data_IF_744947058897
#
_entry.id   IF_744947058897
#
_cell.length_a   1.000
_cell.length_b   1.000
_cell.length_c   1.000
_cell.angle_alpha   90.00
_cell.angle_beta   90.00
_cell.angle_gamma   90.00
#
_symmetry.space_group_name_H-M   'P 1'
#
loop_
_entity.id
_entity.type
_entity.pdbx_description
1 polymer ?
#
# COMPACT_ATOMS: atom_id res chain seq x y z
N UNK A 1 22.99 72.46 104.08
CA UNK A 1 22.45 72.20 102.88
C UNK A 1 22.78 70.74 103.29
N UNK A 2 22.19 69.72 103.49
CA UNK A 2 21.80 68.53 103.97
C UNK A 2 21.76 67.99 102.49
N UNK A 3 21.94 67.71 101.47
CA UNK A 3 21.49 66.91 100.49
C UNK A 3 20.94 65.39 100.66
N UNK A 4 19.45 65.03 100.37
CA UNK A 4 18.66 64.54 100.85
C UNK A 4 19.09 63.23 99.89
N UNK A 5 20.30 62.23 100.64
CA UNK A 5 20.11 61.20 99.84
C UNK A 5 19.43 60.11 99.13
N UNK A 6 18.42 60.36 99.99
CA UNK A 6 16.91 59.54 99.55
C UNK A 6 16.47 60.42 98.37
N UNK A 7 16.26 61.07 98.10
CA UNK A 7 15.97 61.80 96.66
C UNK A 7 17.02 61.55 95.73
N UNK A 8 18.04 61.38 95.91
CA UNK A 8 18.85 61.28 94.94
C UNK A 8 19.34 60.02 94.30
N UNK A 9 18.82 59.21 95.34
CA UNK A 9 18.72 57.76 94.86
C UNK A 9 17.41 57.46 94.02
N UNK A 10 16.52 58.11 94.31
CA UNK A 10 15.02 57.92 93.86
C UNK A 10 14.90 58.30 92.08
N UNK A 11 15.81 59.47 92.14
CA UNK A 11 15.98 60.47 91.07
C UNK A 11 17.18 59.38 89.60
N UNK A 12 18.14 58.78 90.37
CA UNK A 12 18.91 57.20 89.71
C UNK A 12 18.47 56.51 89.09
N UNK A 13 17.19 55.68 90.24
CA UNK A 13 16.31 55.07 89.89
C UNK A 13 15.28 55.32 88.62
N UNK A 14 14.37 56.53 89.17
CA UNK A 14 13.62 57.17 87.48
C UNK A 14 14.68 57.21 86.62
N UNK A 15 15.97 57.69 86.80
CA UNK A 15 16.64 57.84 85.06
C UNK A 15 16.99 56.05 84.45
N UNK A 16 16.99 55.12 85.74
CA UNK A 16 17.59 53.69 84.47
C UNK A 16 16.41 53.30 84.54
N UNK A 17 15.35 53.47 84.90
CA UNK A 17 14.09 52.87 84.82
C UNK A 17 13.43 53.92 83.29
N UNK A 18 13.75 55.03 82.92
CA UNK A 18 13.73 55.98 82.04
C UNK A 18 14.30 54.86 80.42
N UNK A 19 15.80 54.90 81.17
CA UNK A 19 16.40 53.96 79.94
C UNK A 19 16.32 52.70 79.75
N UNK A 20 15.52 52.10 80.84
CA UNK A 20 15.19 50.56 80.71
C UNK A 20 14.03 50.22 79.67
N UNK A 21 13.30 51.61 79.64
CA UNK A 21 12.51 51.67 78.94
C UNK A 21 12.43 51.63 77.43
N UNK A 22 13.36 52.86 77.05
CA UNK A 22 13.84 53.03 76.26
C UNK A 22 14.34 51.71 75.20
N UNK A 23 15.49 50.90 76.05
CA UNK A 23 16.04 49.81 75.79
C UNK A 23 14.95 49.03 75.18
N UNK A 24 13.82 48.63 76.64
CA UNK A 24 12.53 47.96 76.09
C UNK A 24 12.05 48.12 74.61
N UNK A 25 11.96 49.82 74.30
CA UNK A 25 11.51 50.01 73.19
C UNK A 25 11.82 49.31 71.80
N UNK A 26 13.00 50.15 71.79
CA UNK A 26 14.60 49.73 71.07
C UNK A 26 14.13 48.25 70.32
N UNK A 27 14.56 47.49 71.13
CA UNK A 27 14.19 45.57 71.04
C UNK A 27 12.98 45.24 70.47
N UNK A 28 11.79 45.79 71.21
CA UNK A 28 10.17 45.45 70.37
C UNK A 28 10.90 45.77 68.64
N UNK A 29 11.07 47.37 69.07
CA UNK A 29 11.44 47.52 67.05
C UNK A 29 12.55 46.39 66.46
N UNK A 30 13.41 46.23 67.16
CA UNK A 30 14.51 45.24 66.53
C UNK A 30 13.75 43.80 66.04
N UNK A 31 13.18 43.23 67.08
CA UNK A 31 12.40 42.27 66.85
C UNK A 31 11.39 42.58 65.68
N UNK A 32 10.68 43.22 66.02
CA UNK A 32 9.49 43.60 64.72
C UNK A 32 9.95 43.62 63.52
N UNK A 33 11.48 44.43 63.43
CA UNK A 33 11.66 44.05 62.07
C UNK A 33 12.53 43.15 61.61
N UNK A 34 12.94 42.08 62.25
CA UNK A 34 12.80 40.42 62.46
C UNK A 34 12.43 39.96 61.99
N UNK A 35 10.75 39.86 62.19
CA UNK A 35 9.88 39.10 62.13
C UNK A 35 9.31 39.62 60.98
N UNK A 36 9.37 40.78 60.01
CA UNK A 36 8.85 40.88 58.57
C UNK A 36 10.18 40.39 58.20
N UNK A 37 11.45 40.84 58.15
CA UNK A 37 12.25 39.64 57.46
C UNK A 37 11.81 38.71 56.89
N UNK A 38 11.72 37.81 58.14
CA UNK A 38 11.52 36.21 58.24
C UNK A 38 10.00 36.06 57.29
N UNK A 39 9.11 37.24 57.48
CA UNK A 39 8.03 36.68 56.38
C UNK A 39 8.10 37.07 55.04
N UNK A 40 8.84 38.03 55.01
CA UNK A 40 9.78 38.18 53.39
C UNK A 40 10.33 36.90 52.71
N UNK A 41 11.61 36.19 53.83
CA UNK A 41 12.29 35.50 53.23
C UNK A 41 10.96 33.88 53.02
N UNK A 42 10.30 33.70 53.98
CA UNK A 42 9.25 32.64 53.92
C UNK A 42 8.51 32.76 52.82
N UNK A 43 7.86 33.90 52.27
CA UNK A 43 7.23 33.99 50.91
C UNK A 43 7.82 33.98 50.01
N UNK A 44 9.48 34.37 49.50
CA UNK A 44 10.32 34.53 48.96
C UNK A 44 10.65 32.45 48.59
N UNK A 45 10.96 31.94 49.53
CA UNK A 45 11.03 30.55 49.73
C UNK A 45 9.52 29.91 49.28
N UNK A 46 9.12 30.12 49.18
CA UNK A 46 7.44 29.21 48.84
C UNK A 46 7.32 29.50 47.21
N UNK A 47 7.50 30.70 47.12
CA UNK A 47 7.79 31.55 45.44
C UNK A 47 8.51 30.61 44.67
N UNK A 48 9.94 30.64 45.51
CA UNK A 48 11.20 29.84 44.31
C UNK A 48 10.52 28.11 44.35
N UNK A 49 10.41 27.76 45.54
CA UNK A 49 9.46 26.20 45.77
C UNK A 49 8.63 26.16 44.64
N UNK A 50 7.97 26.75 44.56
CA UNK A 50 6.90 26.84 43.14
C UNK A 50 6.90 27.03 41.81
N UNK A 51 8.09 28.06 42.12
CA UNK A 51 8.74 27.85 40.38
C UNK A 51 9.08 26.66 40.40
N UNK A 52 10.37 26.20 41.31
CA UNK A 52 11.55 24.69 40.63
C UNK A 52 10.05 23.48 40.27
N UNK A 53 8.97 23.38 40.86
CA UNK A 53 7.97 22.93 40.79
C UNK A 53 7.57 22.85 39.37
N UNK A 54 6.96 24.27 38.93
CA UNK A 54 6.38 24.11 37.43
C UNK A 54 7.46 24.22 36.51
N UNK A 55 8.70 24.49 36.52
CA UNK A 55 9.77 23.98 36.00
C UNK A 55 10.26 22.14 35.66
N UNK A 56 10.19 21.69 36.37
CA UNK A 56 10.22 20.26 36.95
C UNK A 56 9.00 19.70 36.13
N UNK A 57 7.30 20.11 36.16
CA UNK A 57 6.41 19.72 35.48
C UNK A 57 6.75 19.94 34.56
N UNK A 58 7.57 21.09 33.82
CA UNK A 58 7.23 21.53 31.93
C UNK A 58 8.92 20.58 31.53
N UNK A 59 9.69 20.34 32.33
CA UNK A 59 10.92 19.50 31.86
C UNK A 59 10.33 18.12 31.45
N UNK A 60 9.28 17.73 32.34
CA UNK A 60 9.24 16.26 32.06
C UNK A 60 8.23 15.63 31.09
N UNK A 61 6.92 17.15 30.95
CA UNK A 61 6.32 17.16 29.71
C UNK A 61 7.32 16.85 28.82
N UNK A 62 7.97 17.80 28.32
CA UNK A 62 9.05 17.83 27.25
C UNK A 62 9.47 16.69 26.41
N UNK A 63 10.09 16.05 27.67
CA UNK A 63 10.90 14.88 27.98
C UNK A 63 10.23 13.90 27.50
N UNK A 64 8.96 13.67 27.45
CA UNK A 64 7.89 12.36 27.00
C UNK A 64 7.59 13.42 25.90
N UNK A 65 7.25 14.57 25.63
CA UNK A 65 6.93 14.45 24.07
C UNK A 65 8.06 14.18 22.96
N UNK A 66 9.31 14.40 23.57
CA UNK A 66 10.39 14.00 23.05
C UNK A 66 10.30 12.94 22.47
N UNK A 67 10.37 12.09 23.23
CA UNK A 67 10.22 10.49 23.66
C UNK A 67 9.08 10.17 22.58
N UNK A 68 8.34 10.38 22.58
CA UNK A 68 7.33 10.09 21.62
C UNK A 68 7.23 10.59 20.44
N UNK A 69 7.60 11.48 20.01
CA UNK A 69 8.29 12.45 18.81
C UNK A 69 9.23 11.41 17.98
N UNK A 70 10.43 10.91 19.13
CA UNK A 70 11.51 9.88 18.72
C UNK A 70 10.91 8.85 18.13
N UNK A 71 10.05 8.17 18.84
CA UNK A 71 9.11 6.82 18.63
C UNK A 71 8.44 7.06 17.47
N UNK A 72 7.91 8.27 16.70
CA UNK A 72 7.15 7.97 15.82
C UNK A 72 8.22 8.46 14.55
N UNK A 73 8.61 9.21 14.70
CA UNK A 73 10.08 9.25 13.50
C UNK A 73 10.32 7.67 13.21
N UNK A 74 10.87 7.05 14.06
CA UNK A 74 11.21 5.71 14.25
C UNK A 74 10.67 4.84 13.70
N UNK A 75 9.12 4.92 14.12
CA UNK A 75 8.15 3.97 13.03
C UNK A 75 8.56 4.30 11.33
N UNK A 76 8.20 5.68 11.50
CA UNK A 76 8.28 6.43 9.84
C UNK A 76 9.37 5.85 8.92
N UNK A 77 10.36 6.09 10.03
CA UNK A 77 12.02 5.46 9.10
C UNK A 77 11.86 4.02 8.96
N UNK A 78 11.50 3.14 9.28
CA UNK A 78 11.56 1.62 9.61
C UNK A 78 10.98 1.36 8.05
N UNK A 79 9.01 2.12 8.02
CA UNK A 79 7.82 1.78 7.17
C UNK A 79 8.85 2.59 6.04
N UNK A 80 9.89 3.18 5.85
CA UNK A 80 10.39 4.03 4.82
C UNK A 80 11.75 2.84 4.22
N UNK A 81 12.11 2.40 5.00
CA UNK A 81 12.90 1.55 4.54
C UNK A 81 12.85 0.25 3.93
N UNK A 82 11.36 -0.46 4.48
CA UNK A 82 10.57 -1.65 3.75
C UNK A 82 10.14 -1.06 2.63
N UNK A 83 9.58 0.41 2.38
CA UNK A 83 9.26 1.06 0.65
C UNK A 83 10.78 0.69 -0.08
N UNK A 84 11.35 1.45 0.54
CA UNK A 84 12.67 1.35 -0.11
C UNK A 84 13.01 0.04 -0.86
N UNK A 85 13.48 -1.17 0.21
CA UNK A 85 13.66 -2.20 -0.02
C UNK A 85 12.90 -2.77 -1.28
N UNK A 86 11.90 -2.96 -1.17
CA UNK A 86 10.57 -2.92 -2.02
C UNK A 86 10.73 -2.52 -3.40
N UNK A 87 10.85 -1.36 -3.37
CA UNK A 87 11.22 -0.38 -4.51
C UNK A 87 12.34 -0.70 -5.33
N UNK A 88 13.42 -1.50 -4.57
CA UNK A 88 14.61 -1.82 -5.19
C UNK A 88 14.58 -2.95 -6.27
N UNK A 89 13.88 -4.08 -5.29
CA UNK A 89 13.61 -5.12 -5.77
C UNK A 89 12.98 -5.30 -7.22
N UNK A 90 11.69 -4.52 -7.26
CA UNK A 90 10.90 -4.46 -8.07
C UNK A 90 11.43 -3.74 -9.60
N UNK A 91 12.30 -2.72 -9.09
CA UNK A 91 13.00 -2.02 -10.24
C UNK A 91 14.37 -3.20 -10.89
N UNK A 92 15.12 -4.18 -9.50
CA UNK A 92 15.77 -5.35 -10.14
C UNK A 92 14.62 -6.03 -11.10
N UNK A 93 14.13 -6.85 -10.85
CA UNK A 93 12.85 -7.54 -11.85
C UNK A 93 12.52 -6.76 -12.74
N UNK A 94 12.02 -5.50 -13.01
CA UNK A 94 11.79 -4.60 -14.38
C UNK A 94 12.71 -4.57 -15.03
N UNK A 95 14.61 -4.44 -14.62
CA UNK A 95 14.99 -4.23 -15.45
C UNK A 95 15.97 -6.15 -15.98
N UNK A 96 15.84 -6.71 -15.31
CA UNK A 96 15.90 -8.43 -15.61
C UNK A 96 14.87 -8.62 -16.48
N UNK A 97 13.53 -8.01 -16.95
CA UNK A 97 12.69 -8.17 -17.35
C UNK A 97 13.09 -7.59 -18.89
N UNK A 98 12.94 -6.09 -18.35
CA UNK A 98 13.79 -5.25 -19.94
C UNK A 98 14.83 -6.29 -20.77
N UNK A 99 15.89 -6.37 -19.63
CA UNK A 99 16.97 -6.93 -20.33
C UNK A 99 16.71 -8.40 -20.94
N UNK A 100 15.73 -9.55 -20.86
CA UNK A 100 15.33 -10.60 -21.54
C UNK A 100 14.61 -9.93 -22.52
N UNK A 101 13.84 -9.11 -22.94
CA UNK A 101 13.05 -8.69 -23.92
C UNK A 101 14.62 -7.89 -25.22
N UNK A 102 15.31 -7.41 -24.70
CA UNK A 102 16.39 -6.69 -25.54
C UNK A 102 17.14 -8.04 -25.90
N UNK A 103 17.30 -8.79 -25.20
CA UNK A 103 18.06 -10.30 -26.18
C UNK A 103 17.50 -10.91 -26.89
N UNK A 104 16.02 -11.14 -26.37
CA UNK A 104 14.81 -11.66 -27.57
C UNK A 104 14.70 -11.04 -28.70
N UNK A 105 14.70 -9.18 -29.01
CA UNK A 105 14.23 -8.76 -30.27
C UNK A 105 15.91 -8.51 -30.88
N UNK A 106 17.22 -8.74 -30.01
CA UNK A 106 18.17 -8.45 -31.22
C UNK A 106 18.85 -10.23 -31.45
N UNK A 107 17.90 -10.96 -30.53
CA UNK A 107 18.25 -12.10 -31.55
C UNK A 107 17.34 -12.60 -32.67
N UNK A 108 16.01 -12.16 -32.35
CA UNK A 108 14.95 -11.96 -33.69
C UNK A 108 15.18 -11.41 -35.03
N UNK A 109 16.07 -10.19 -34.50
CA UNK A 109 16.69 -9.06 -35.91
C UNK A 109 17.79 -9.78 -36.40
N UNK A 110 18.14 -10.80 -35.60
CA UNK A 110 19.41 -11.19 -36.20
C UNK A 110 19.35 -12.58 -37.08
N UNK A 111 18.02 -12.94 -36.21
CA UNK A 111 17.26 -14.31 -37.42
C UNK A 111 16.92 -13.55 -38.54
N UNK A 112 16.27 -12.56 -38.69
CA UNK A 112 15.86 -11.74 -39.91
C UNK A 112 16.83 -11.02 -40.75
N UNK A 113 17.60 -10.71 -40.65
CA UNK A 113 18.70 -10.53 -41.51
C UNK A 113 19.54 -11.85 -42.53
N UNK A 114 19.54 -12.66 -41.05
CA UNK A 114 20.04 -13.92 -41.82
C UNK A 114 19.37 -14.52 -42.67
N UNK A 115 17.83 -14.39 -42.69
CA UNK A 115 16.73 -14.85 -43.51
C UNK A 115 16.66 -14.59 -44.72
N UNK A 116 17.44 -13.34 -44.83
CA UNK A 116 17.36 -12.23 -46.59
C UNK A 116 18.48 -12.95 -47.44
N UNK A 117 19.61 -13.68 -46.74
CA UNK A 117 20.43 -14.57 -47.57
C UNK A 117 20.30 -16.01 -46.99
N UNK A 118 19.07 -16.84 -46.84
CA UNK A 118 18.85 -18.09 -46.46
C UNK A 118 18.74 -18.95 -47.80
N UNK A 119 19.52 -19.58 -48.07
CA UNK A 119 19.48 -20.59 -49.31
C UNK A 119 18.49 -21.72 -49.00
N UNK A 120 17.63 -22.01 -49.94
CA UNK A 120 17.09 -23.55 -49.63
C UNK A 120 17.73 -24.90 -49.30
N UNK A 121 17.65 -25.78 -48.81
CA UNK A 121 18.46 -27.09 -49.19
C UNK A 121 18.36 -27.52 -50.18
N UNK A 122 19.29 -28.62 -50.35
CA UNK A 122 19.42 -29.25 -52.06
C UNK A 122 18.40 -29.57 -51.98
N UNK A 123 18.00 -30.53 -50.75
CA UNK A 123 16.52 -31.67 -50.73
C UNK A 123 15.52 -30.83 -50.58
N UNK A 124 15.16 -29.82 -50.49
CA UNK A 124 14.09 -28.49 -51.13
C UNK A 124 14.18 -28.39 -51.88
N UNK A 125 15.32 -28.14 -53.00
CA UNK A 125 15.13 -27.39 -54.14
C UNK A 125 14.64 -28.89 -55.01
N UNK A 126 15.20 -29.81 -54.66
CA UNK A 126 14.59 -31.21 -55.62
C UNK A 126 13.45 -31.22 -54.81
N UNK A 127 12.63 -31.73 -54.30
CA UNK A 127 11.18 -31.57 -54.08
C UNK A 127 10.81 -30.56 -54.44
N UNK A 128 10.89 -29.50 -54.72
CA UNK A 128 10.00 -28.20 -55.09
C UNK A 128 9.89 -28.86 -56.62
N UNK A 129 11.51 -29.08 -57.15
CA UNK A 129 10.93 -29.68 -58.49
C UNK A 129 9.96 -30.50 -59.40
N UNK A 130 10.20 -31.74 -58.29
CA UNK A 130 9.16 -32.44 -58.30
C UNK A 130 7.72 -32.35 -58.10
N UNK A 131 7.58 -31.27 -57.32
CA UNK A 131 6.03 -30.79 -56.96
C UNK A 131 5.15 -29.68 -58.11
N UNK A 132 6.98 -29.10 -58.54
CA UNK A 132 6.66 -28.13 -60.29
C UNK A 132 5.92 -29.09 -61.47
N UNK A 133 6.59 -29.76 -61.76
CA UNK A 133 6.32 -31.38 -62.55
C UNK A 133 5.42 -31.97 -62.40
N UNK A 134 4.99 -32.37 -61.50
CA UNK A 134 3.29 -33.12 -60.72
C UNK A 134 2.17 -32.63 -61.56
N UNK A 135 2.03 -31.61 -62.09
CA UNK A 135 0.62 -30.97 -62.55
C UNK A 135 0.76 -30.20 -63.56
N UNK A 136 0.99 -31.06 -64.89
CA UNK A 136 1.36 -29.66 -66.09
C UNK A 136 0.44 -29.20 -66.56
N UNK A 137 -0.82 -29.63 -66.18
CA UNK A 137 -2.41 -29.04 -66.48
C UNK A 137 -2.79 -27.57 -65.86
N UNK A 138 -2.40 -27.46 -64.76
CA UNK A 138 -2.62 -26.18 -63.79
C UNK A 138 -1.83 -25.13 -63.36
N UNK A 139 -0.64 -24.56 -64.23
CA UNK A 139 0.51 -24.38 -63.79
C UNK A 139 1.09 -23.51 -62.58
N UNK A 140 -0.05 -23.01 -62.37
CA UNK A 140 0.08 -21.74 -60.70
C UNK A 140 -0.20 -22.63 -59.84
N UNK A 141 -0.98 -23.69 -60.08
CA UNK A 141 -0.92 -24.83 -58.69
C UNK A 141 0.29 -25.37 -58.18
N UNK A 142 0.73 -25.88 -59.64
CA UNK A 142 2.62 -26.76 -59.50
C UNK A 142 3.18 -25.69 -58.80
N UNK A 143 3.28 -24.38 -59.63
CA UNK A 143 4.04 -23.01 -59.09
C UNK A 143 3.84 -22.88 -57.50
N UNK A 144 2.75 -22.60 -57.23
CA UNK A 144 2.29 -22.46 -55.62
C UNK A 144 2.84 -23.87 -54.71
N UNK A 145 2.34 -24.92 -54.97
CA UNK A 145 2.72 -25.75 -54.34
C UNK A 145 4.74 -25.79 -54.31
N UNK A 146 5.51 -25.67 -55.39
CA UNK A 146 6.40 -26.01 -55.38
C UNK A 146 7.17 -24.63 -54.48
N UNK A 147 6.34 -23.17 -54.68
CA UNK A 147 6.76 -22.47 -53.72
C UNK A 147 6.77 -22.88 -51.86
N UNK A 148 5.47 -23.59 -51.88
CA UNK A 148 5.77 -24.26 -50.41
C UNK A 148 6.56 -24.78 -49.67
N UNK A 149 7.13 -25.19 -50.65
CA UNK A 149 7.90 -25.89 -50.13
C UNK A 149 9.19 -25.52 -49.89
N UNK A 150 9.75 -24.65 -51.21
CA UNK A 150 11.10 -24.30 -50.15
C UNK A 150 11.07 -22.69 -49.86
N UNK A 151 9.42 -22.04 -49.57
CA UNK A 151 9.04 -21.49 -48.01
C UNK A 151 9.62 -22.18 -46.78
N UNK A 152 8.51 -23.60 -46.91
CA UNK A 152 8.71 -24.65 -45.43
C UNK A 152 10.13 -24.88 -45.24
N UNK A 153 11.16 -24.67 -45.97
CA UNK A 153 12.27 -25.33 -45.99
C UNK A 153 13.43 -24.45 -44.73
N UNK A 154 12.88 -22.92 -45.29
CA UNK A 154 13.76 -21.85 -44.42
C UNK A 154 12.97 -22.50 -42.78
N UNK A 155 14.27 -22.85 -42.03
CA UNK A 155 14.05 -22.81 -40.54
C UNK A 155 14.22 -21.04 -39.60
N UNK A 156 13.09 -21.17 -38.73
CA UNK A 156 12.96 -19.73 -38.09
C UNK A 156 13.25 -20.12 -36.77
N UNK A 157 14.19 -21.04 -36.17
CA UNK A 157 14.31 -21.41 -34.73
C UNK A 157 14.10 -20.69 -33.47
N UNK A 158 14.29 -19.24 -33.59
CA UNK A 158 14.26 -18.23 -32.47
C UNK A 158 12.68 -17.81 -32.71
N UNK A 159 12.30 -17.55 -33.82
CA UNK A 159 10.64 -17.41 -34.51
C UNK A 159 9.63 -18.38 -33.58
N UNK A 160 10.38 -19.58 -33.74
CA UNK A 160 9.60 -20.91 -33.48
C UNK A 160 9.46 -20.42 -31.54
N UNK A 161 10.65 -20.60 -31.17
CA UNK A 161 11.16 -20.36 -29.65
C UNK A 161 10.18 -19.01 -29.12
N UNK A 162 10.06 -18.34 -29.80
CA UNK A 162 9.51 -16.87 -29.04
C UNK A 162 7.89 -16.98 -29.44
N UNK A 163 7.39 -17.79 -29.92
CA UNK A 163 6.11 -18.54 -30.83
C UNK A 163 5.64 -19.17 -29.48
N UNK A 164 6.69 -20.38 -29.09
CA UNK A 164 5.69 -21.20 -28.13
C UNK A 164 5.97 -20.61 -26.87
N UNK A 165 7.04 -19.80 -26.42
CA UNK A 165 6.47 -18.78 -25.40
C UNK A 165 5.49 -17.95 -24.87
N UNK A 166 4.96 -16.85 -26.24
CA UNK A 166 3.82 -16.35 -26.75
C UNK A 166 3.07 -17.27 -26.40
N UNK A 167 2.76 -18.54 -27.08
CA UNK A 167 1.32 -19.51 -26.31
C UNK A 167 1.60 -19.96 -25.61
N UNK A 168 2.54 -20.21 -24.50
CA UNK A 168 2.55 -21.34 -23.32
C UNK A 168 1.94 -20.17 -22.31
N UNK A 169 1.79 -18.76 -22.76
CA UNK A 169 1.40 -17.68 -21.99
C UNK A 169 0.00 -17.19 -22.38
N UNK A 170 -0.63 -18.01 -23.54
CA UNK A 170 -1.48 -17.34 -23.61
C UNK A 170 -2.87 -18.16 -23.36
N UNK A 171 -4.13 -17.29 -22.63
CA UNK A 171 -5.19 -18.72 -21.83
C UNK A 171 -5.91 -19.19 -22.99
N UNK A 172 -5.71 -20.50 -22.67
CA UNK A 172 -6.21 -21.52 -23.31
C UNK A 172 -7.77 -21.38 -23.87
N UNK A 173 -8.34 -21.93 -24.70
CA UNK A 173 -9.95 -22.13 -25.35
C UNK A 173 -10.60 -22.88 -24.53
N UNK A 174 -11.23 -21.53 -23.89
CA UNK A 174 -12.70 -22.14 -23.05
C UNK A 174 -12.10 -21.60 -21.62
N UNK A 175 -11.05 -20.97 -21.58
CA UNK A 175 -10.66 -20.53 -20.20
C UNK A 175 -10.89 -18.78 -20.64
N UNK A 176 -11.18 -17.47 -19.45
CA UNK A 176 -10.84 -16.53 -19.28
C UNK A 176 -10.66 -16.02 -18.19
N UNK A 177 -10.05 -14.85 -18.32
CA UNK A 177 -9.38 -13.91 -17.40
C UNK A 177 -10.03 -13.44 -16.36
N UNK A 178 -9.89 -13.53 -14.98
CA UNK A 178 -10.95 -13.07 -14.22
C UNK A 178 -10.29 -12.40 -13.22
N UNK A 179 -11.18 -11.15 -12.25
CA UNK A 179 -10.20 -10.73 -10.93
C UNK A 179 -9.38 -11.72 -10.03
N UNK A 180 -8.62 -11.53 -9.37
CA UNK A 180 -8.01 -12.57 -8.95
C UNK A 180 -8.88 -12.61 -6.91
N UNK A 181 -9.96 -11.65 -6.53
CA UNK A 181 -10.88 -11.39 -6.10
C UNK A 181 -12.10 -10.87 -6.44
N UNK A 182 -12.96 -11.58 -5.96
CA UNK A 182 -14.47 -10.99 -6.92
C UNK A 182 -15.28 -10.59 -5.43
N UNK A 183 -15.38 -9.10 -5.08
CA UNK A 183 -16.13 -9.15 -3.85
C UNK A 183 -17.82 -9.45 -4.38
N UNK A 184 -18.53 -10.09 -3.54
CA UNK A 184 -19.99 -10.52 -3.45
C UNK A 184 -20.89 -9.61 -2.25
N UNK A 185 -21.44 -8.39 -2.56
CA UNK A 185 -22.76 -8.20 -1.52
C UNK A 185 -23.38 -8.73 -1.42
N UNK A 186 -24.23 -9.03 -0.05
CA UNK A 186 -25.52 -9.86 0.04
C UNK A 186 -26.54 -9.44 -1.08
N UNK A 187 -26.74 -8.62 -1.64
CA UNK A 187 -27.66 -8.69 -2.65
C UNK A 187 -27.01 -9.58 -4.29
N UNK A 188 -26.13 -9.63 -4.90
CA UNK A 188 -25.32 -10.62 -5.19
C UNK A 188 -25.39 -12.32 -5.08
N UNK A 189 -25.27 -12.11 -3.79
CA UNK A 189 -25.55 -13.70 -3.21
C UNK A 189 -26.88 -13.76 -2.88
N UNK A 190 -27.82 -13.04 -3.02
CA UNK A 190 -29.30 -13.61 -3.17
C UNK A 190 -29.64 -13.85 -4.64
N UNK A 191 -29.15 -13.14 -5.52
CA UNK A 191 -28.96 -13.77 -6.99
C UNK A 191 -28.84 -15.26 -7.33
N UNK A 192 -27.66 -15.47 -6.66
CA UNK A 192 -26.90 -17.00 -6.72
C UNK A 192 -27.96 -17.55 -6.15
N UNK A 193 -28.80 -17.38 -4.71
CA UNK A 193 -30.01 -17.86 -4.32
C UNK A 193 -31.34 -18.33 -5.05
N UNK A 194 -31.09 -17.17 -5.61
CA UNK A 194 -32.10 -16.84 -6.58
C UNK A 194 -32.80 -17.82 -8.04
N UNK A 195 -31.39 -18.15 -8.11
CA UNK A 195 -31.45 -19.15 -9.22
C UNK A 195 -31.24 -20.66 -9.05
N UNK A 196 -30.65 -20.72 -7.37
CA UNK A 196 -29.84 -22.08 -7.22
C UNK A 196 -30.59 -22.82 -5.80
N UNK A 197 -31.60 -22.13 -5.48
CA UNK A 197 -32.29 -22.61 -4.15
C UNK A 197 -30.95 -21.74 -2.90
N UNK A 198 -31.65 -21.81 -1.72
CA UNK A 198 -31.01 -21.72 -0.67
C UNK A 198 -30.88 -22.70 0.79
N UNK A 199 -31.50 -23.98 0.15
CA UNK A 199 -32.08 -24.95 1.09
C UNK A 199 -32.92 -24.32 1.96
N UNK A 200 -34.27 -23.67 1.69
CA UNK A 200 -35.05 -23.47 2.54
C UNK A 200 -36.38 -23.21 2.09
N UNK A 201 -37.11 -24.37 2.77
CA UNK A 201 -39.01 -24.98 2.13
C UNK A 201 -39.59 -23.40 2.17
N UNK A 202 -39.15 -22.29 3.04
CA UNK A 202 -39.65 -21.04 2.71
C UNK A 202 -39.09 -19.98 2.46
N UNK A 203 -38.02 -20.53 1.26
CA UNK A 203 -37.35 -19.14 1.19
C UNK A 203 -36.81 -19.37 -0.43
N UNK A 204 -35.65 -19.95 -1.15
CA UNK A 204 -35.65 -20.08 -2.33
C UNK A 204 -35.77 -21.43 -2.64
N UNK A 205 -35.84 -22.34 -2.04
CA UNK A 205 -36.30 -23.70 -2.09
C UNK A 205 -35.05 -24.59 -2.19
N UNK A 206 -35.02 -25.63 -2.55
CA UNK A 206 -33.90 -26.23 -2.09
C UNK A 206 -33.11 -26.00 -3.02
N UNK A 207 -31.99 -27.06 -2.54
CA UNK A 207 -30.49 -26.37 -3.71
C UNK A 207 -30.92 -27.04 -4.85
N UNK A 208 -30.24 -26.23 -6.07
CA UNK A 208 -30.60 -26.92 -7.49
C UNK A 208 -29.17 -26.62 -8.32
N UNK A 209 -28.91 -27.72 -9.54
CA UNK A 209 -27.51 -26.83 -10.23
C UNK A 209 -27.95 -25.65 -10.62
N UNK A 210 -26.69 -25.00 -11.00
CA UNK A 210 -25.95 -24.01 -11.53
C UNK A 210 -25.21 -23.88 -12.49
N UNK A 211 -25.07 -22.93 -13.58
CA UNK A 211 -24.30 -22.57 -14.77
C UNK A 211 -23.74 -21.28 -14.29
N UNK A 212 -22.27 -21.22 -13.53
CA UNK A 212 -21.52 -20.24 -13.75
C UNK A 212 -20.78 -19.83 -15.17
N UNK A 213 -20.85 -18.51 -15.65
CA UNK A 213 -20.11 -18.51 -16.82
C UNK A 213 -19.37 -17.00 -16.29
N UNK A 214 -18.72 -16.55 -16.91
CA UNK A 214 -18.11 -15.02 -17.30
C UNK A 214 -17.61 -14.94 -18.86
N UNK A 215 -18.62 -13.17 -18.96
CA UNK A 215 -18.98 -13.24 -20.41
C UNK A 215 -19.52 -11.86 -20.29
N UNK A 216 -20.37 -11.63 -21.55
CA UNK A 216 -21.32 -10.42 -22.03
C UNK A 216 -22.38 -11.23 -21.69
N UNK A 217 -23.40 -10.34 -21.25
CA UNK A 217 -24.63 -10.69 -21.44
C UNK A 217 -25.76 -8.96 -21.95
N UNK A 218 -26.35 -8.76 -22.77
CA UNK A 218 -27.08 -7.96 -23.09
C UNK A 218 -28.56 -7.64 -22.06
N UNK A 219 -28.42 -7.04 -21.54
CA UNK A 219 -29.48 -6.37 -20.82
C UNK A 219 -30.97 -5.63 -21.85
N UNK A 220 -31.67 -5.81 -21.14
CA UNK A 220 -33.56 -5.41 -21.86
C UNK A 220 -33.31 -4.05 -22.30
N UNK A 221 -32.55 -2.98 -21.77
CA UNK A 221 -31.81 -1.75 -22.37
C UNK A 221 -31.22 -1.71 -23.46
N UNK A 222 -30.57 -2.74 -24.11
CA UNK A 222 -30.04 -3.01 -25.31
C UNK A 222 -28.11 -3.25 -24.67
N UNK A 223 -27.76 -2.47 -23.46
CA UNK A 223 -26.70 -2.19 -23.06
C UNK A 223 -25.88 -3.69 -22.79
N UNK A 224 -24.73 -3.97 -22.92
CA UNK A 224 -23.89 -5.09 -22.79
C UNK A 224 -23.00 -4.93 -21.21
N UNK A 225 -23.10 -6.32 -20.27
CA UNK A 225 -22.38 -5.88 -19.12
C UNK A 225 -21.81 -6.98 -19.81
N UNK A 226 -20.40 -6.92 -19.03
CA UNK A 226 -19.10 -8.15 -18.29
C UNK A 226 -19.03 -8.42 -17.45
N UNK A 227 -18.82 -9.83 -16.93
CA UNK A 227 -19.19 -10.05 -15.60
C UNK A 227 -18.99 -11.30 -14.83
N UNK A 228 -19.65 -11.77 -13.85
CA UNK A 228 -19.93 -12.97 -13.48
C UNK A 228 -21.08 -13.15 -13.62
N UNK A 229 -22.14 -14.19 -14.21
CA UNK A 229 -23.19 -14.30 -14.21
C UNK A 229 -23.44 -15.95 -13.89
N UNK A 230 -25.06 -15.92 -13.89
CA UNK A 230 -25.39 -17.67 -13.20
C UNK A 230 -26.90 -17.60 -13.85
N UNK A 231 -26.95 -18.82 -14.70
CA UNK A 231 -28.54 -19.06 -14.53
C UNK A 231 -28.87 -20.41 -14.07
N UNK A 232 -29.75 -20.85 -13.66
CA UNK A 232 -30.57 -22.10 -13.28
C UNK A 232 -30.17 -23.35 -14.38
N UNK A 233 -29.13 -24.26 -14.19
CA UNK A 233 -29.01 -25.23 -15.13
C UNK A 233 -30.58 -26.14 -15.65
N UNK A 234 -31.42 -26.15 -14.30
CA UNK A 234 -32.70 -26.92 -15.13
C UNK A 234 -33.43 -25.96 -15.76
N UNK A 235 -33.43 -24.88 -15.58
CA UNK A 235 -34.47 -23.96 -16.85
C UNK A 235 -33.68 -22.87 -17.22
N UNK A 236 -32.70 -23.64 -18.73
CA UNK A 236 -32.14 -22.44 -18.77
C UNK A 236 -32.33 -21.44 -19.96
N UNK A 237 -33.93 -21.56 -20.14
CA UNK A 237 -34.44 -20.47 -21.04
C UNK A 237 -34.94 -19.33 -20.35
N UNK A 238 -34.96 -19.29 -18.70
CA UNK A 238 -35.06 -18.27 -17.97
C UNK A 238 -34.18 -17.06 -18.11
N UNK A 239 -32.90 -17.43 -18.78
CA UNK A 239 -31.68 -16.78 -19.26
C UNK A 239 -30.62 -16.81 -17.72
N UNK A 240 -29.87 -15.97 -18.15
CA UNK A 240 -28.76 -15.49 -17.01
C UNK A 240 -28.85 -14.48 -16.50
N UNK A 241 -28.51 -14.07 -14.96
CA UNK A 241 -28.41 -13.38 -13.96
C UNK A 241 -27.17 -12.44 -13.92
N UNK A 242 -26.90 -11.25 -13.95
CA UNK A 242 -25.66 -10.80 -14.01
C UNK A 242 -24.89 -10.60 -12.10
N UNK A 243 -24.68 -11.69 -11.46
CA UNK A 243 -23.99 -11.45 -10.17
C UNK A 243 -23.52 -10.40 -9.86
N UNK A 244 -22.01 -10.26 -10.46
CA UNK A 244 -20.93 -9.07 -10.54
C UNK A 244 -20.27 -8.34 -11.45
N UNK A 245 -19.93 -7.68 -11.79
CA UNK A 245 -19.88 -6.65 -12.83
C UNK A 245 -18.07 -6.36 -12.83
N UNK A 246 -17.62 -6.88 -13.96
CA UNK A 246 -16.00 -6.46 -13.94
C UNK A 246 -15.74 -6.00 -15.40
N UNK A 247 -14.19 -5.66 -15.58
CA UNK A 247 -14.00 -4.74 -16.39
C UNK A 247 -13.31 -6.42 -17.50
N UNK A 248 -13.21 -6.47 -18.64
CA UNK A 248 -13.42 -7.48 -19.52
C UNK A 248 -11.87 -7.64 -19.83
N UNK A 249 -10.96 -6.52 -19.63
CA UNK A 249 -9.28 -6.60 -19.95
C UNK A 249 -9.14 -5.94 -18.14
N UNK A 250 -7.72 -6.28 -18.40
CA UNK A 250 -6.92 -5.79 -17.19
C UNK A 250 -6.59 -4.05 -17.50
N UNK A 251 -6.84 -2.99 -16.67
CA UNK A 251 -6.72 -1.31 -17.50
C UNK A 251 -5.34 -1.57 -17.97
N UNK A 252 -4.69 -0.89 -18.81
CA UNK A 252 -3.51 -0.76 -18.96
C UNK A 252 -2.86 0.26 -18.81
N UNK A 253 -1.88 0.19 -17.81
CA UNK A 253 -1.01 1.20 -17.09
C UNK A 253 -0.94 0.33 -16.21
N UNK A 254 -2.03 -0.30 -15.14
CA UNK A 254 -1.50 -1.05 -13.87
C UNK A 254 -0.17 -2.29 -14.37
N UNK A 255 1.04 -2.14 -13.69
CA UNK A 255 2.16 -3.09 -13.90
C UNK A 255 1.20 -4.32 -12.48
N UNK A 256 1.58 -5.28 -13.14
CA UNK A 256 1.76 -6.42 -12.40
C UNK A 256 3.05 -6.10 -11.66
#
# INVERSE_FOLDING_TARGET
MKIDKQALRISELEELNELLREKVKKLESDLWDKEQLRQVYSEKSFNLDSKVRELEARNQKDFVWRGNEISRLNDEVDELKEKLEAAEQANKLSQEAAEKLVQERNALAAENETLKFQEPKLAAMMSCLDAFYADEDVPERAMMAAYNILRKSVGTPVTDVFLAEVRASAIPDGYVLVPQQIFLEPSDIELICSQCGDGHESGYGDFTDGLLWVGNIQRDDGSIVHGLHISSADYTEEGGVTVCEFAAQPRKGVAL
#
